data_IF_817070210038
#
_entry.id   IF_817070210038
#
_cell.length_a   1.000
_cell.length_b   1.000
_cell.length_c   1.000
_cell.angle_alpha   90.00
_cell.angle_beta   90.00
_cell.angle_gamma   90.00
#
_symmetry.space_group_name_H-M   'P 1'
#
loop_
_entity.id
_entity.type
_entity.pdbx_description
1 polymer ?
#
# COMPACT_ATOMS: atom_id res chain seq x y z
N UNK A 1 18.52 -5.03 -2.99
CA UNK A 1 17.07 -3.73 -3.49
C UNK A 1 16.59 -4.75 -4.45
N UNK A 2 17.45 -4.84 -5.66
CA UNK A 2 16.44 -5.30 -6.30
C UNK A 2 16.14 -7.10 -6.64
N UNK A 3 17.18 -7.68 -6.04
CA UNK A 3 16.82 -8.91 -5.31
C UNK A 3 15.34 -9.47 -4.53
N UNK A 4 15.71 -8.29 -3.39
CA UNK A 4 14.51 -8.44 -2.55
C UNK A 4 13.68 -7.75 -3.59
N UNK A 5 13.42 -7.01 -3.96
CA UNK A 5 11.94 -6.65 -5.30
C UNK A 5 11.98 -8.01 -6.01
N UNK A 6 12.46 -8.17 -6.63
CA UNK A 6 12.26 -9.37 -7.40
C UNK A 6 11.61 -10.27 -7.09
N UNK A 7 12.63 -11.26 -5.86
CA UNK A 7 12.84 -12.74 -6.21
C UNK A 7 12.34 -12.92 -4.55
N UNK A 8 12.21 -11.70 -3.48
CA UNK A 8 11.66 -11.73 -2.40
C UNK A 8 12.93 -12.19 -1.28
N UNK A 9 12.73 -13.47 -0.58
CA UNK A 9 13.41 -13.87 0.54
C UNK A 9 14.35 -14.76 -0.35
N UNK A 10 14.42 -15.02 -1.60
CA UNK A 10 15.33 -15.88 -2.18
C UNK A 10 16.09 -15.46 -2.80
N UNK A 11 16.45 -16.16 -3.75
CA UNK A 11 17.98 -15.76 -4.31
C UNK A 11 18.71 -16.43 -5.58
N UNK A 12 18.28 -16.56 -6.61
CA UNK A 12 17.80 -18.05 -7.72
C UNK A 12 19.72 -18.21 -7.92
N UNK A 13 20.60 -17.06 -7.83
CA UNK A 13 22.05 -17.21 -7.51
C UNK A 13 22.86 -17.72 -6.71
N UNK A 14 22.31 -17.65 -5.68
CA UNK A 14 22.85 -18.61 -4.33
C UNK A 14 22.85 -19.79 -4.24
N UNK A 15 23.77 -20.42 -3.91
CA UNK A 15 25.06 -22.15 -4.35
C UNK A 15 23.55 -22.79 -3.32
N UNK A 16 23.11 -22.15 -2.43
CA UNK A 16 21.69 -23.15 -1.75
C UNK A 16 20.41 -22.05 -1.03
N UNK A 17 19.73 -22.50 -1.36
CA UNK A 17 18.79 -20.91 -0.38
C UNK A 17 18.39 -21.70 1.20
N UNK A 18 18.16 -20.02 1.79
CA UNK A 18 18.08 -20.67 3.15
C UNK A 18 17.42 -21.36 3.75
N UNK A 19 18.10 -22.02 4.77
CA UNK A 19 17.12 -22.50 5.65
C UNK A 19 16.49 -21.99 6.37
N UNK A 20 15.40 -22.73 6.62
CA UNK A 20 14.09 -22.37 7.84
C UNK A 20 15.19 -21.44 9.07
N UNK A 21 16.25 -22.17 9.69
CA UNK A 21 16.09 -21.30 10.62
C UNK A 21 17.21 -19.70 10.52
N UNK A 22 17.62 -19.54 9.21
CA UNK A 22 18.06 -18.33 8.45
C UNK A 22 17.28 -17.54 8.75
N UNK A 23 15.69 -17.58 7.44
CA UNK A 23 14.66 -16.96 7.52
C UNK A 23 13.96 -16.79 9.02
N UNK A 24 13.52 -17.63 9.86
CA UNK A 24 13.33 -17.38 11.28
C UNK A 24 13.96 -15.87 11.81
N UNK A 25 15.53 -16.33 11.55
CA UNK A 25 16.31 -15.37 12.11
C UNK A 25 16.23 -13.98 11.60
N UNK A 26 15.89 -13.89 10.18
CA UNK A 26 16.62 -12.87 9.38
C UNK A 26 14.93 -12.16 9.66
N UNK A 27 14.16 -12.97 8.77
CA UNK A 27 12.72 -12.21 8.59
C UNK A 27 11.92 -12.83 9.63
N UNK A 28 11.98 -13.29 11.02
CA UNK A 28 10.43 -13.95 11.41
C UNK A 28 9.54 -15.09 10.70
N UNK A 29 10.25 -16.05 9.81
CA UNK A 29 9.39 -16.68 9.26
C UNK A 29 8.96 -17.62 10.39
N UNK A 30 7.33 -18.05 10.85
CA UNK A 30 6.98 -18.48 11.90
C UNK A 30 7.22 -20.00 12.02
N UNK A 31 7.04 -20.40 11.29
CA UNK A 31 7.65 -22.20 10.89
C UNK A 31 7.79 -22.53 9.67
N UNK A 32 7.95 -23.85 9.91
CA UNK A 32 8.43 -24.78 8.64
C UNK A 32 7.78 -24.81 7.06
N UNK A 33 6.51 -24.99 7.90
CA UNK A 33 5.37 -25.12 7.01
C UNK A 33 5.07 -23.95 5.96
N UNK A 34 5.09 -22.61 6.63
CA UNK A 34 5.19 -20.84 6.18
C UNK A 34 6.27 -20.82 5.03
N UNK A 35 7.64 -21.78 5.77
CA UNK A 35 9.21 -21.27 5.01
C UNK A 35 8.74 -22.22 3.70
N UNK A 36 8.24 -23.34 3.55
CA UNK A 36 8.15 -24.36 2.81
C UNK A 36 7.19 -23.89 2.00
N UNK A 37 5.91 -22.98 2.00
CA UNK A 37 4.83 -22.15 1.35
C UNK A 37 5.46 -21.03 0.52
N UNK A 38 6.18 -20.40 1.08
CA UNK A 38 6.60 -19.36 0.53
C UNK A 38 8.05 -19.29 -0.44
N UNK A 39 9.05 -20.74 -0.25
CA UNK A 39 10.08 -21.19 -1.48
C UNK A 39 8.93 -21.79 -2.50
N UNK A 40 7.95 -22.46 -1.63
CA UNK A 40 7.05 -22.90 -3.32
C UNK A 40 6.92 -21.95 -4.51
N UNK A 41 5.90 -20.73 -3.70
CA UNK A 41 5.57 -20.17 -4.35
C UNK A 41 6.39 -19.02 -5.50
N UNK A 42 7.97 -18.66 -4.47
CA UNK A 42 9.02 -18.51 -5.25
C UNK A 42 9.44 -19.25 -6.20
N UNK A 43 9.53 -20.21 -6.50
CA UNK A 43 10.09 -21.56 -7.20
C UNK A 43 8.78 -21.25 -8.54
N UNK A 44 7.66 -21.37 -8.18
CA UNK A 44 6.53 -21.63 -9.50
C UNK A 44 6.44 -20.16 -10.23
N UNK A 45 6.27 -19.10 -9.51
CA UNK A 45 6.68 -17.70 -10.14
C UNK A 45 7.96 -17.54 -11.05
N UNK A 46 9.76 -17.79 -10.69
CA UNK A 46 10.62 -17.62 -11.06
C UNK A 46 10.88 -18.09 -12.81
N UNK A 47 11.46 -17.10 -13.43
CA UNK A 47 11.23 -17.66 -15.13
C UNK A 47 12.50 -18.36 -15.13
N UNK A 48 12.43 -19.79 -15.83
CA UNK A 48 13.12 -20.37 -16.30
C UNK A 48 14.62 -20.19 -17.34
N UNK A 49 15.63 -20.80 -17.31
CA UNK A 49 16.25 -20.87 -18.39
C UNK A 49 15.82 -21.42 -19.69
N UNK A 50 15.08 -22.67 -19.78
CA UNK A 50 14.63 -23.84 -20.57
C UNK A 50 13.20 -24.17 -20.18
N UNK A 51 12.48 -25.06 -20.57
CA UNK A 51 11.51 -25.39 -20.87
C UNK A 51 11.22 -26.89 -19.77
N UNK A 52 12.20 -26.60 -19.14
CA UNK A 52 12.09 -28.02 -17.93
C UNK A 52 11.67 -27.25 -17.09
N UNK A 53 10.55 -27.80 -16.19
CA UNK A 53 10.55 -27.28 -14.85
C UNK A 53 11.37 -27.38 -13.87
N UNK A 54 12.56 -27.90 -13.99
CA UNK A 54 13.63 -28.44 -13.21
C UNK A 54 14.91 -27.46 -13.37
N UNK A 55 14.65 -26.63 -14.46
CA UNK A 55 15.29 -25.87 -15.43
C UNK A 55 16.24 -24.29 -13.67
N UNK A 56 17.32 -24.18 -14.07
CA UNK A 56 17.33 -22.75 -13.50
C UNK A 56 16.51 -21.86 -13.43
N UNK A 57 16.01 -20.91 -12.23
CA UNK A 57 15.60 -20.00 -12.35
C UNK A 57 16.52 -19.12 -12.81
N UNK A 58 16.01 -17.75 -13.98
CA UNK A 58 16.74 -16.46 -13.99
C UNK A 58 17.19 -15.60 -13.08
N UNK A 59 18.54 -15.65 -12.88
CA UNK A 59 19.48 -14.87 -12.01
C UNK A 59 19.31 -12.92 -12.28
N UNK A 60 19.54 -12.06 -11.45
CA UNK A 60 19.26 -10.59 -11.65
C UNK A 60 19.94 -10.22 -12.96
N UNK A 61 20.80 -10.80 -13.52
CA UNK A 61 21.80 -10.38 -14.47
C UNK A 61 20.69 -10.68 -15.87
N UNK A 62 19.99 -11.42 -15.79
CA UNK A 62 18.88 -12.30 -16.68
C UNK A 62 17.93 -10.95 -16.98
N UNK A 63 18.08 -10.37 -16.39
CA UNK A 63 16.55 -9.09 -15.78
C UNK A 63 17.14 -7.72 -15.83
N UNK A 64 17.81 -7.52 -15.56
CA UNK A 64 18.49 -6.04 -15.52
C UNK A 64 19.69 -5.83 -15.90
N UNK A 65 20.09 -5.31 -17.10
CA UNK A 65 21.65 -5.04 -17.17
C UNK A 65 22.34 -3.53 -16.99
N UNK A 66 23.17 -3.31 -16.47
CA UNK A 66 23.24 -2.00 -15.25
C UNK A 66 24.85 -1.88 -16.22
N UNK A 67 25.25 -0.34 -16.42
CA UNK A 67 25.90 0.30 -16.80
C UNK A 67 26.34 1.58 -15.67
N UNK A 68 27.63 1.18 -15.43
CA UNK A 68 27.86 2.53 -14.37
C UNK A 68 28.43 3.82 -15.59
N UNK A 69 27.99 4.66 -14.84
CA UNK A 69 28.25 6.23 -15.77
C UNK A 69 29.59 6.70 -14.91
N UNK A 70 30.53 6.68 -15.59
CA UNK A 70 31.64 7.39 -15.25
C UNK A 70 31.50 8.73 -15.42
N UNK A 71 33.07 9.50 -14.55
CA UNK A 71 33.00 10.77 -15.10
C UNK A 71 33.04 11.43 -16.15
N UNK A 72 33.25 10.84 -17.30
CA UNK A 72 33.45 10.82 -18.49
C UNK A 72 32.58 11.05 -19.52
N UNK A 73 32.69 10.65 -20.77
CA UNK A 73 31.56 10.06 -21.54
C UNK A 73 31.79 8.00 -21.77
N UNK A 74 30.44 7.98 -21.34
CA UNK A 74 30.79 6.40 -21.14
C UNK A 74 29.53 6.32 -22.54
N UNK A 75 30.15 4.90 -23.14
CA UNK A 75 29.53 4.72 -24.34
C UNK A 75 28.60 3.46 -24.26
N UNK A 76 26.98 3.59 -24.38
CA UNK A 76 26.02 2.53 -23.67
C UNK A 76 25.56 1.85 -25.65
N UNK A 77 26.02 0.65 -26.08
CA UNK A 77 25.79 0.02 -26.99
C UNK A 77 24.50 -0.69 -27.03
N UNK A 78 23.26 -0.17 -27.82
CA UNK A 78 22.53 -0.87 -28.07
C UNK A 78 21.73 -1.84 -29.20
N UNK A 79 21.62 -2.81 -28.72
CA UNK A 79 21.64 -4.15 -29.45
C UNK A 79 19.90 -4.49 -29.60
N UNK A 80 19.96 -4.86 -31.13
CA UNK A 80 18.67 -5.56 -31.34
C UNK A 80 18.70 -7.23 -30.98
N UNK A 81 18.28 -8.12 -30.08
CA UNK A 81 18.25 -8.98 -30.04
C UNK A 81 16.63 -9.73 -30.80
N UNK A 82 16.68 -10.53 -31.85
CA UNK A 82 15.62 -11.56 -32.00
C UNK A 82 16.95 -12.62 -31.41
N UNK A 83 16.68 -13.69 -29.85
CA UNK A 83 16.99 -15.01 -29.78
C UNK A 83 18.27 -14.51 -29.19
N UNK A 84 18.61 -13.76 -28.41
CA UNK A 84 19.83 -13.58 -27.14
C UNK A 84 21.30 -13.56 -28.44
N UNK A 85 21.30 -13.93 -29.39
CA UNK A 85 22.99 -13.47 -29.93
C UNK A 85 23.09 -11.73 -30.33
N UNK A 86 24.23 -11.72 -29.81
CA UNK A 86 24.69 -10.19 -29.71
C UNK A 86 25.51 -10.20 -31.28
N UNK A 87 24.90 -9.54 -32.23
CA UNK A 87 25.50 -9.18 -33.62
C UNK A 87 25.69 -7.69 -33.50
N UNK A 88 26.63 -7.00 -33.99
CA UNK A 88 26.79 -5.57 -34.36
C UNK A 88 25.49 -4.57 -33.88
N UNK A 89 26.24 -3.53 -32.70
CA UNK A 89 25.35 -2.85 -32.19
C UNK A 89 24.22 -2.14 -33.20
N UNK A 90 23.10 -1.60 -33.12
CA UNK A 90 22.18 -0.81 -33.94
C UNK A 90 22.64 0.26 -33.74
N UNK A 91 22.47 0.70 -32.34
CA UNK A 91 23.26 2.60 -32.08
C UNK A 91 23.91 2.68 -30.54
N UNK A 92 24.92 3.56 -30.57
CA UNK A 92 25.64 3.71 -29.36
C UNK A 92 24.88 5.39 -28.85
N UNK A 93 24.40 4.65 -27.10
CA UNK A 93 24.24 6.17 -26.55
C UNK A 93 25.34 6.82 -25.67
N UNK A 94 26.01 8.00 -26.01
CA UNK A 94 26.56 8.40 -25.30
C UNK A 94 26.14 9.23 -24.19
N UNK A 95 26.47 8.88 -23.14
CA UNK A 95 26.19 9.77 -21.81
C UNK A 95 27.14 10.36 -21.47
N UNK A 96 27.63 11.60 -20.72
CA UNK A 96 28.25 12.51 -20.23
C UNK A 96 27.65 13.37 -19.20
N UNK A 97 28.09 12.88 -17.72
CA UNK A 97 27.80 13.38 -16.68
C UNK A 97 27.97 15.08 -16.43
N UNK A 98 27.15 16.21 -15.88
CA UNK A 98 27.52 17.48 -16.16
C UNK A 98 27.48 17.78 -14.44
N UNK A 99 27.68 19.04 -14.41
CA UNK A 99 27.41 19.70 -13.08
C UNK A 99 25.99 19.58 -12.83
N UNK A 100 25.63 19.75 -11.33
CA UNK A 100 24.09 19.92 -11.13
C UNK A 100 23.44 18.36 -11.60
N UNK A 101 23.91 17.39 -11.71
CA UNK A 101 22.77 16.09 -12.08
C UNK A 101 22.25 15.95 -13.55
N UNK A 102 23.08 16.87 -14.54
CA UNK A 102 22.84 16.92 -15.78
C UNK A 102 23.36 16.21 -16.50
N UNK A 103 23.13 15.48 -17.64
CA UNK A 103 23.54 14.48 -18.76
C UNK A 103 23.20 15.02 -20.19
N UNK A 104 24.55 15.19 -20.90
CA UNK A 104 24.94 15.36 -22.06
C UNK A 104 24.37 13.88 -22.80
N UNK A 105 23.24 13.81 -23.64
CA UNK A 105 23.04 12.37 -23.83
C UNK A 105 23.09 12.63 -25.83
N UNK A 106 24.46 11.59 -26.19
CA UNK A 106 24.33 11.60 -27.39
C UNK A 106 23.69 10.25 -27.83
N UNK A 107 22.71 10.25 -29.58
CA UNK A 107 22.98 8.78 -30.06
C UNK A 107 23.27 9.05 -31.09
N UNK A 108 24.27 7.90 -31.67
CA UNK A 108 24.90 6.89 -32.79
C UNK A 108 23.93 6.26 -33.15
N UNK A 109 23.67 6.72 -34.52
CA UNK A 109 23.02 5.60 -34.91
C UNK A 109 24.35 4.53 -36.21
N UNK A 110 23.85 3.45 -36.43
CA UNK A 110 24.49 2.30 -37.24
C UNK A 110 24.95 3.12 -38.85
N UNK A 111 24.19 4.24 -39.25
CA UNK A 111 24.83 5.16 -40.53
C UNK A 111 25.22 6.48 -40.11
N UNK A 112 25.82 6.31 -39.32
CA UNK A 112 27.22 7.37 -38.53
C UNK A 112 25.81 8.65 -38.29
N UNK A 113 24.72 8.77 -38.28
CA UNK A 113 23.98 10.13 -37.63
C UNK A 113 24.51 10.19 -36.08
N UNK A 114 24.26 11.14 -35.94
CA UNK A 114 24.29 11.89 -34.25
C UNK A 114 23.31 12.76 -34.45
N UNK A 115 22.70 12.51 -32.86
CA UNK A 115 21.75 13.49 -32.42
C UNK A 115 22.13 13.50 -30.96
N UNK A 116 22.35 14.61 -30.07
CA UNK A 116 22.51 14.88 -29.10
C UNK A 116 21.28 15.85 -27.98
N UNK A 117 21.34 14.89 -26.90
CA UNK A 117 20.30 16.24 -26.04
C UNK A 117 20.73 16.81 -24.80
N UNK A 118 20.73 17.41 -24.27
CA UNK A 118 21.13 18.14 -22.86
C UNK A 118 19.65 17.20 -22.10
N UNK A 119 20.07 16.46 -21.10
CA UNK A 119 18.81 15.38 -20.62
C UNK A 119 19.23 16.31 -18.93
N UNK A 120 18.31 16.43 -18.04
CA UNK A 120 18.17 16.85 -16.26
C UNK A 120 17.44 15.21 -16.02
N UNK A 121 17.95 15.28 -14.80
CA UNK A 121 17.46 13.89 -13.96
C UNK A 121 16.35 14.76 -13.21
N UNK A 122 15.27 15.18 -13.24
CA UNK A 122 14.17 16.24 -12.14
C UNK A 122 13.01 14.64 -12.03
N UNK A 123 12.83 14.98 -10.57
CA UNK A 123 11.21 14.37 -9.75
C UNK A 123 10.27 14.90 -11.38
N UNK A 124 9.86 13.80 -11.97
CA UNK A 124 8.57 14.26 -12.67
C UNK A 124 7.25 15.08 -11.75
N UNK A 125 6.62 16.28 -11.97
CA UNK A 125 5.86 16.47 -11.23
C UNK A 125 4.75 15.40 -10.91
N UNK A 126 4.10 14.95 -9.66
CA UNK A 126 3.51 13.86 -8.96
C UNK A 126 2.36 13.81 -10.61
N UNK A 127 1.65 12.43 -11.22
CA UNK A 127 0.67 12.73 -12.16
C UNK A 127 -0.71 12.32 -11.14
N UNK A 128 -0.52 13.27 -10.47
CA UNK A 128 -2.05 12.67 -9.50
C UNK A 128 -3.39 13.79 -10.44
N UNK A 129 -3.80 12.89 -10.28
CA UNK A 129 -5.45 12.91 -11.07
C UNK A 129 -6.04 14.21 -9.58
N UNK A 130 -6.80 14.79 -10.03
CA UNK A 130 -7.64 15.53 -9.44
C UNK A 130 -8.67 15.11 -8.51
N UNK A 131 -8.88 14.82 -7.18
CA UNK A 131 -9.55 14.38 -6.48
C UNK A 131 -11.35 15.41 -6.38
N UNK A 132 -12.57 15.44 -7.24
CA UNK A 132 -13.65 15.88 -7.19
C UNK A 132 -13.77 16.54 -5.83
N UNK A 133 -14.32 17.73 -5.59
CA UNK A 133 -14.27 18.68 -4.70
C UNK A 133 -15.35 18.03 -3.85
N UNK A 134 -16.82 16.96 -4.00
CA UNK A 134 -17.99 16.48 -3.70
C UNK A 134 -17.12 15.24 -2.49
N UNK A 135 -16.12 14.94 -3.31
CA UNK A 135 -15.30 13.31 -3.18
C UNK A 135 -14.28 13.92 -1.90
N UNK A 136 -13.39 14.84 -2.16
CA UNK A 136 -12.98 15.70 -0.78
C UNK A 136 -13.50 16.35 0.35
N UNK A 137 -14.81 16.75 0.16
CA UNK A 137 -15.82 17.39 1.34
C UNK A 137 -15.93 15.76 1.79
N UNK A 138 -16.47 15.10 1.77
CA UNK A 138 -16.57 13.48 2.97
C UNK A 138 -15.76 13.54 3.16
N UNK A 139 -14.31 13.39 2.81
CA UNK A 139 -13.03 13.23 3.45
C UNK A 139 -11.90 14.27 4.40
N UNK A 140 -12.70 15.31 3.62
CA UNK A 140 -11.77 16.57 4.48
C UNK A 140 -12.14 16.65 6.34
N UNK A 141 -13.64 16.57 6.37
CA UNK A 141 -13.76 16.52 8.23
C UNK A 141 -13.98 15.07 8.69
N UNK A 142 -12.59 14.96 10.07
CA UNK A 142 -12.18 14.22 10.34
C UNK A 142 -14.11 13.68 11.42
N UNK A 143 -14.34 14.41 11.76
CA UNK A 143 -15.79 14.55 12.94
C UNK A 143 -17.12 13.94 12.22
N UNK A 144 -17.21 14.12 10.69
CA UNK A 144 -18.05 13.51 9.55
C UNK A 144 -17.38 11.87 8.86
N UNK A 145 -16.53 11.40 9.04
CA UNK A 145 -15.68 10.62 8.33
C UNK A 145 -16.65 9.69 8.95
N UNK A 146 -16.88 8.33 8.60
CA UNK A 146 -17.69 6.97 9.18
C UNK A 146 -16.55 6.26 10.35
N UNK A 147 -17.58 5.69 11.17
CA UNK A 147 -17.36 4.68 12.27
C UNK A 147 -16.36 3.85 11.84
N UNK A 148 -16.82 3.12 10.75
CA UNK A 148 -16.42 2.19 9.50
C UNK A 148 -16.47 2.52 8.11
N UNK A 149 -15.43 2.51 7.69
CA UNK A 149 -15.39 2.45 6.11
C UNK A 149 -14.27 2.40 5.64
N UNK A 150 -14.55 2.46 3.76
CA UNK A 150 -13.13 2.27 2.89
C UNK A 150 -12.91 3.37 2.41
N UNK A 151 -11.68 3.99 1.81
CA UNK A 151 -11.88 4.78 0.94
C UNK A 151 -10.65 4.50 -0.57
N UNK A 152 -10.82 3.92 -1.17
CA UNK A 152 -10.04 4.25 -2.58
C UNK A 152 -9.35 5.11 -2.93
N UNK A 153 -8.05 5.43 -3.07
CA UNK A 153 -7.32 6.27 -3.42
C UNK A 153 -7.01 5.93 -5.07
N UNK A 154 -6.60 4.37 -5.02
CA UNK A 154 -6.42 3.96 -6.43
C UNK A 154 -6.61 1.89 -6.37
N UNK A 155 -6.80 2.09 -7.78
CA UNK A 155 -7.12 0.30 -7.93
C UNK A 155 -6.77 -0.33 -8.82
N UNK A 156 -5.60 0.61 -9.59
CA UNK A 156 -4.93 -0.14 -10.93
C UNK A 156 -3.65 -1.02 -10.40
N UNK A 157 -3.13 -1.70 -11.44
CA UNK A 157 -2.17 -2.65 -11.13
C UNK A 157 -0.72 -1.76 -11.64
N UNK A 158 0.61 -2.20 -10.91
CA UNK A 158 1.58 -1.61 -11.26
C UNK A 158 2.00 -1.52 -12.65
N UNK A 159 1.69 -1.51 -13.88
CA UNK A 159 2.25 -1.90 -15.06
C UNK A 159 1.05 -0.95 -15.88
N UNK A 160 -0.47 -0.74 -15.22
CA UNK A 160 -1.01 0.55 -15.81
C UNK A 160 -0.60 2.08 -15.79
N UNK A 161 0.38 2.68 -17.16
CA UNK A 161 0.23 3.99 -17.20
C UNK A 161 -0.82 5.20 -17.12
N UNK A 162 -1.59 4.26 -17.26
CA UNK A 162 -2.59 5.35 -17.22
C UNK A 162 -3.65 5.39 -15.32
N UNK A 163 -3.70 4.31 -14.57
CA UNK A 163 -4.42 4.31 -13.51
C UNK A 163 -3.56 4.09 -12.17
N UNK A 164 -4.47 4.70 -11.49
CA UNK A 164 -3.80 4.75 -10.07
C UNK A 164 -3.52 3.25 -9.40
N UNK A 165 -1.88 3.19 -8.96
CA UNK A 165 -2.12 1.59 -8.28
C UNK A 165 -2.67 1.87 -7.30
N UNK A 166 -3.21 0.27 -7.00
CA UNK A 166 -4.24 0.08 -5.71
C UNK A 166 -3.84 0.75 -4.22
N UNK A 167 -4.64 1.46 -3.80
CA UNK A 167 -4.26 1.72 -2.27
C UNK A 167 -5.70 2.88 -1.72
N UNK A 168 -5.50 2.39 -0.63
CA UNK A 168 -6.88 2.85 0.18
C UNK A 168 -6.82 3.02 1.74
N UNK A 169 -7.28 3.42 1.95
CA UNK A 169 -7.93 4.01 3.70
C UNK A 169 -8.62 3.30 3.85
N UNK A 170 -8.62 2.55 5.87
CA UNK A 170 -9.67 2.02 6.08
C UNK A 170 -10.36 2.99 7.04
N UNK A 171 -10.95 3.44 7.46
CA UNK A 171 -11.92 4.53 8.43
C UNK A 171 -12.03 3.44 9.66
N UNK A 172 -11.77 4.27 11.01
CA UNK A 172 -12.17 3.38 11.76
C UNK A 172 -12.09 4.89 13.10
N UNK A 173 -13.61 5.15 13.11
CA UNK A 173 -13.89 6.48 14.29
C UNK A 173 -13.24 7.64 13.45
N UNK A 174 -12.75 7.74 12.58
CA UNK A 174 -12.29 9.03 11.96
C UNK A 174 -10.69 9.09 11.80
N UNK A 175 -10.15 8.03 12.52
CA UNK A 175 -8.86 7.22 12.62
C UNK A 175 -8.82 6.43 11.31
N UNK A 176 -7.46 6.63 10.15
CA UNK A 176 -7.37 6.05 8.95
C UNK A 176 -5.57 5.05 9.11
N UNK A 177 -5.93 3.67 8.22
CA UNK A 177 -5.02 2.45 8.07
C UNK A 177 -4.65 3.14 6.81
N UNK A 178 -3.25 3.55 6.58
CA UNK A 178 -3.55 3.47 4.70
C UNK A 178 -3.11 2.17 4.22
N UNK A 179 -4.00 1.21 3.72
CA UNK A 179 -3.11 -0.04 3.26
C UNK A 179 -2.35 0.24 1.85
N UNK A 180 -1.04 -0.36 1.66
CA UNK A 180 -0.58 -0.23 0.21
C UNK A 180 -0.59 1.08 -0.03
N UNK A 181 0.42 1.71 0.66
CA UNK A 181 0.41 3.55 0.21
C UNK A 181 1.44 3.60 -1.25
N UNK A 182 0.72 3.69 -2.26
CA UNK A 182 1.17 4.12 -3.74
C UNK A 182 2.08 5.51 -3.56
N UNK A 183 2.90 5.24 -4.53
CA UNK A 183 3.49 6.68 -4.19
C UNK A 183 2.84 8.35 -4.42
N UNK A 184 1.61 7.99 -5.08
CA UNK A 184 0.55 9.00 -4.90
C UNK A 184 -0.47 9.58 -4.07
N UNK A 185 -0.34 8.12 -2.95
CA UNK A 185 -1.09 8.70 -1.45
C UNK A 185 -1.14 9.72 -0.99
N UNK A 186 -0.01 10.08 -0.77
CA UNK A 186 -0.08 11.52 0.21
C UNK A 186 -0.62 12.79 -0.38
N UNK A 187 -0.11 12.66 -1.89
CA UNK A 187 -0.78 13.71 -2.56
C UNK A 187 -2.22 13.98 -2.33
N UNK A 188 -3.27 12.70 -2.83
CA UNK A 188 -4.13 12.39 -2.37
C UNK A 188 -4.85 12.13 -1.58
N UNK A 189 -4.25 12.06 -0.12
CA UNK A 189 -4.81 12.60 0.94
C UNK A 189 -4.83 13.89 1.46
N UNK A 190 -3.66 14.82 0.73
CA UNK A 190 -3.42 16.41 1.19
C UNK A 190 -4.47 17.03 0.59
N UNK A 191 -5.17 16.36 -1.11
CA UNK A 191 -5.83 17.55 -1.73
C UNK A 191 -7.15 16.80 -1.26
N UNK A 192 -7.25 15.91 -0.23
CA UNK A 192 -8.92 15.40 0.21
C UNK A 192 -8.87 16.22 1.80
N UNK A 193 -7.91 17.09 1.82
CA UNK A 193 -7.94 17.59 2.96
C UNK A 193 -7.56 16.60 4.64
N UNK A 194 -7.55 15.62 4.33
CA UNK A 194 -7.07 14.58 5.45
C UNK A 194 -5.63 15.35 6.01
N UNK A 195 -5.72 15.45 7.25
CA UNK A 195 -4.46 15.54 8.21
C UNK A 195 -3.68 14.35 8.73
N UNK A 196 -2.61 14.52 8.58
CA UNK A 196 -1.35 13.85 8.31
C UNK A 196 -1.68 12.64 9.44
N UNK A 197 -1.71 13.86 10.76
CA UNK A 197 -1.97 13.04 11.76
C UNK A 197 -3.37 11.75 12.15
N UNK A 198 -4.20 12.47 11.04
CA UNK A 198 -5.60 11.33 10.85
C UNK A 198 -5.18 9.80 10.54
N UNK A 199 -3.62 9.85 9.94
CA UNK A 199 -3.34 8.50 9.05
C UNK A 199 -2.11 8.22 10.13
N UNK A 200 -2.25 7.41 11.59
CA UNK A 200 -1.01 7.07 12.63
C UNK A 200 -0.76 5.59 11.88
N UNK A 201 -1.83 4.71 11.05
CA UNK A 201 -1.32 3.42 10.84
C UNK A 201 -1.28 3.46 9.45
N UNK A 202 -0.48 2.26 8.90
CA UNK A 202 0.07 1.44 7.39
C UNK A 202 -0.36 0.00 7.71
N UNK A 203 -1.06 -0.43 6.57
CA UNK A 203 -1.09 -1.83 6.86
C UNK A 203 -0.39 -1.90 5.43
N UNK A 204 0.43 -2.90 5.06
CA UNK A 204 1.32 -3.33 4.31
C UNK A 204 0.88 -5.01 4.01
N UNK A 205 0.80 -4.97 2.86
CA UNK A 205 0.34 -6.79 2.10
C UNK A 205 1.96 -6.89 1.32
N UNK A 206 2.76 -6.10 1.32
CA UNK A 206 4.26 -6.90 0.34
C UNK A 206 4.36 -5.53 -0.06
N UNK A 207 6.23 -5.80 -0.59
CA UNK A 207 7.16 -4.71 -1.06
C UNK A 207 7.90 -4.71 -2.36
N UNK A 208 6.14 -4.58 -3.16
CA UNK A 208 6.18 -4.39 -4.22
C UNK A 208 6.62 -2.53 -4.79
N UNK A 209 6.83 -1.77 -4.99
CA UNK A 209 7.08 -0.22 -5.76
C UNK A 209 5.64 0.14 -5.77
N UNK A 210 4.71 -0.37 -6.52
CA UNK A 210 3.54 -0.22 -6.49
C UNK A 210 2.23 -0.36 -5.31
N UNK A 211 2.78 -1.12 -3.92
CA UNK A 211 2.22 -1.12 -2.76
C UNK A 211 3.02 -0.81 -1.32
N UNK A 212 4.42 -0.17 -1.96
CA UNK A 212 5.24 0.65 -0.34
C UNK A 212 5.72 1.53 -0.60
N UNK A 213 5.72 2.39 -2.33
CA UNK A 213 6.33 3.58 -2.67
C UNK A 213 6.12 4.45 -1.68
N UNK A 214 4.80 4.51 -1.39
CA UNK A 214 4.32 6.32 -0.50
C UNK A 214 4.38 5.89 1.00
N UNK A 215 4.77 4.66 1.15
CA UNK A 215 5.79 4.20 2.63
C UNK A 215 6.74 4.94 2.95
N UNK A 216 7.67 4.67 2.18
CA UNK A 216 8.69 5.68 2.13
C UNK A 216 9.25 6.90 2.54
N UNK A 217 7.92 7.67 1.29
CA UNK A 217 7.95 9.22 1.34
C UNK A 217 7.24 9.82 2.71
N UNK A 218 6.07 8.74 3.28
CA UNK A 218 5.34 9.27 5.06
C UNK A 218 6.91 9.04 5.88
N UNK A 219 7.43 8.42 5.94
CA UNK A 219 8.71 8.06 6.89
C UNK A 219 9.88 9.36 6.81
N UNK A 220 9.82 9.57 5.69
CA UNK A 220 11.12 11.03 5.29
C UNK A 220 10.26 11.99 5.50
N UNK A 221 9.05 11.87 5.59
CA UNK A 221 8.50 13.55 5.96
C UNK A 221 8.92 13.05 7.45
N UNK A 222 9.32 12.65 8.07
CA UNK A 222 9.73 12.39 9.95
C UNK A 222 8.28 12.36 10.54
N UNK A 223 7.21 11.72 9.65
CA UNK A 223 6.21 11.19 10.47
C UNK A 223 6.31 9.64 10.75
N UNK A 224 5.61 9.35 12.83
CA UNK A 224 5.66 8.33 13.17
C UNK A 224 4.62 7.63 13.11
N UNK A 225 4.76 6.37 12.35
CA UNK A 225 4.10 5.29 11.61
C UNK A 225 3.90 3.72 12.51
N UNK A 226 2.86 3.89 12.80
CA UNK A 226 2.32 2.11 13.31
C UNK A 226 2.33 1.33 12.06
N UNK A 227 3.12 0.48 11.67
CA UNK A 227 3.54 -0.15 10.41
C UNK A 227 2.46 -2.22 10.68
N UNK A 228 1.35 -2.03 10.01
CA UNK A 228 0.95 -3.66 10.52
C UNK A 228 1.22 -4.55 9.23
N UNK A 229 1.75 -5.64 10.21
CA UNK A 229 2.33 -6.17 8.54
C UNK A 229 2.76 -7.50 9.58
N UNK A 230 2.76 -9.04 8.72
CA UNK A 230 3.41 -9.80 9.04
C UNK A 230 5.16 -9.75 9.13
N UNK A 231 5.67 -10.43 10.03
CA UNK A 231 6.90 -10.47 10.59
C UNK A 231 7.93 -10.32 9.29
N UNK A 232 7.97 -11.13 8.28
CA UNK A 232 8.32 -11.56 6.79
C UNK A 232 8.45 -9.61 6.21
N UNK A 233 7.53 -9.60 5.90
CA UNK A 233 7.04 -8.05 4.88
C UNK A 233 7.44 -6.93 5.77
N UNK A 234 6.89 -6.64 6.76
CA UNK A 234 7.75 -5.65 8.03
C UNK A 234 9.83 -5.69 7.86
N UNK A 235 9.85 -6.67 7.86
CA UNK A 235 11.56 -7.37 7.93
C UNK A 235 11.96 -6.61 6.34
N UNK A 236 11.15 -7.10 5.10
CA UNK A 236 11.74 -7.05 4.17
C UNK A 236 11.41 -5.41 3.89
N UNK A 237 10.65 -4.56 4.15
CA UNK A 237 10.42 -3.52 3.81
C UNK A 237 11.77 -2.71 4.55
N UNK A 238 12.16 -2.74 5.78
CA UNK A 238 12.89 -2.06 7.06
C UNK A 238 14.64 -2.20 6.12
N UNK A 239 14.70 -3.75 5.72
CA UNK A 239 15.81 -3.72 4.76
C UNK A 239 15.52 -2.96 3.35
N UNK A 240 14.57 -3.01 3.16
CA UNK A 240 14.18 -2.35 1.51
C UNK A 240 14.57 -0.96 2.07
N UNK A 241 13.82 -0.08 2.97
CA UNK A 241 14.16 1.24 3.14
C UNK A 241 15.66 1.48 3.55
N UNK A 242 16.68 1.11 4.62
CA UNK A 242 18.01 0.57 4.58
C UNK A 242 18.78 0.92 3.38
N UNK A 243 18.17 0.33 2.31
CA UNK A 243 19.08 -0.20 1.20
C UNK A 243 18.68 0.89 0.22
N UNK A 244 17.69 1.50 0.17
CA UNK A 244 17.00 2.96 -0.99
C UNK A 244 17.62 4.30 -0.22
N UNK A 245 17.80 4.33 1.25
CA UNK A 245 17.58 5.61 1.89
C UNK A 245 18.30 5.84 2.64
N UNK A 246 19.46 4.69 3.23
CA UNK A 246 20.52 4.31 4.60
C UNK A 246 20.07 4.88 5.85
N UNK A 247 18.94 5.04 5.79
CA UNK A 247 17.82 5.42 6.96
C UNK A 247 17.72 4.03 7.39
N UNK A 248 17.85 3.95 9.29
CA UNK A 248 17.44 2.71 10.04
C UNK A 248 16.15 3.09 10.96
N UNK A 249 14.81 3.12 10.18
CA UNK A 249 13.72 4.11 10.18
C UNK A 249 13.33 3.38 11.25
N UNK A 250 13.97 2.36 11.70
CA UNK A 250 13.24 1.41 13.26
C UNK A 250 14.20 2.22 14.43
N UNK A 251 15.39 2.28 14.26
CA UNK A 251 16.12 2.77 15.30
C UNK A 251 15.89 4.43 15.24
N UNK A 252 15.74 4.76 14.25
CA UNK A 252 15.22 6.60 14.31
C UNK A 252 13.79 6.29 15.02
N UNK A 253 13.12 5.33 15.35
CA UNK A 253 11.96 5.65 16.30
C UNK A 253 10.78 6.34 15.23
N UNK A 254 11.12 6.21 13.53
CA UNK A 254 9.99 6.46 12.26
C UNK A 254 9.03 5.66 12.93
N UNK A 255 8.90 4.36 12.98
CA UNK A 255 8.47 3.02 12.94
C UNK A 255 7.76 2.39 14.39
N UNK A 256 6.53 2.14 14.47
CA UNK A 256 6.67 1.11 15.55
C UNK A 256 5.51 -0.07 14.76
N UNK A 257 6.39 -1.60 15.10
CA UNK A 257 5.94 -2.46 14.10
C UNK A 257 4.56 -3.15 14.84
N UNK A 258 3.40 -3.43 14.57
CA UNK A 258 2.10 -4.43 14.97
C UNK A 258 2.35 -5.76 14.11
N UNK A 259 2.69 -6.66 14.89
CA UNK A 259 3.03 -8.05 13.62
C UNK A 259 1.63 -8.88 13.38
N UNK A 260 0.98 -9.21 12.31
CA UNK A 260 -0.05 -9.31 11.82
C UNK A 260 0.32 -11.14 11.16
N UNK A 261 1.10 -11.43 11.51
CA UNK A 261 1.21 -12.69 10.80
C UNK A 261 -0.04 -13.70 10.39
N UNK A 262 -0.02 -14.69 9.64
CA UNK A 262 -1.40 -15.43 9.33
C UNK A 262 -1.39 -16.28 10.67
N UNK A 263 -2.84 -16.86 10.83
CA UNK A 263 -3.25 -17.86 11.92
C UNK A 263 -3.21 -16.93 13.08
N UNK A 264 -2.35 -16.00 13.59
CA UNK A 264 -3.27 -14.71 14.88
C UNK A 264 -3.65 -13.92 14.09
N UNK A 265 -4.80 -13.95 15.42
CA UNK A 265 -5.83 -12.76 15.48
C UNK A 265 -5.06 -11.48 16.09
N UNK A 266 -5.44 -10.15 15.49
CA UNK A 266 -4.27 -9.14 15.93
C UNK A 266 -5.79 -8.21 16.67
N UNK A 267 -5.82 -7.85 17.67
CA UNK A 267 -6.63 -7.22 18.69
C UNK A 267 -5.97 -5.39 18.76
N UNK A 268 -6.91 -4.60 18.66
CA UNK A 268 -6.32 -3.16 18.30
C UNK A 268 -7.43 -2.59 18.81
N UNK A 269 -6.89 -1.37 19.31
CA UNK A 269 -7.92 0.28 19.64
C UNK A 269 -7.50 0.62 18.67
N UNK A 270 -8.64 1.75 17.52
CA UNK A 270 -7.97 2.85 17.09
C UNK A 270 -8.80 3.40 17.04
N UNK A 271 -8.97 4.93 17.24
CA UNK A 271 -10.14 5.64 17.75
C UNK A 271 -11.37 5.60 18.56
N UNK A 272 -10.62 4.45 19.60
CA UNK A 272 -11.50 4.09 20.70
C UNK A 272 -12.27 3.12 20.32
N UNK A 273 -12.64 2.99 19.46
CA UNK A 273 -13.29 1.61 18.87
C UNK A 273 -11.99 -0.45 18.41
N UNK A 274 -12.63 -0.81 19.31
CA UNK A 274 -11.97 -2.26 18.75
C UNK A 274 -12.28 -2.83 17.69
N UNK A 275 -10.78 -2.67 17.20
CA UNK A 275 -10.64 -3.65 15.69
C UNK A 275 -9.92 -4.98 16.06
N UNK A 276 -10.68 -5.83 15.22
CA UNK A 276 -9.92 -7.22 14.94
C UNK A 276 -9.52 -7.78 14.06
N UNK A 277 -7.93 -7.55 13.52
CA UNK A 277 -7.38 -8.26 12.21
C UNK A 277 -7.16 -9.75 12.01
N UNK A 278 -7.14 -10.31 11.05
CA UNK A 278 -6.63 -11.66 10.94
C UNK A 278 -6.32 -11.79 9.31
N UNK A 279 -5.18 -12.28 9.09
CA UNK A 279 -4.34 -12.03 8.08
C UNK A 279 -4.05 -13.87 7.34
N UNK A 280 -3.83 -14.03 5.61
CA UNK A 280 -3.90 -14.91 5.47
C UNK A 280 -2.50 -14.85 4.74
N UNK A 281 -1.61 -16.01 4.53
CA UNK A 281 -0.83 -15.82 3.74
C UNK A 281 -1.47 -15.78 1.65
N UNK A 282 -1.12 -15.76 0.77
CA UNK A 282 -1.08 -15.67 -0.17
C UNK A 282 0.12 -15.88 -1.50
N UNK A 283 -0.36 -16.38 -2.47
CA UNK A 283 0.29 -17.14 -3.25
C UNK A 283 0.86 -15.75 -4.68
N UNK A 284 1.89 -15.56 -4.40
CA UNK A 284 2.61 -14.43 -5.18
C UNK A 284 4.04 -14.57 -4.98
N UNK A 285 4.65 -14.07 -6.10
CA UNK A 285 6.46 -14.04 -6.27
C UNK A 285 7.06 -13.99 -4.73
N UNK A 286 6.58 -13.11 -4.29
CA UNK A 286 7.01 -12.29 -2.66
C UNK A 286 6.32 -12.61 -1.68
N UNK A 287 6.63 -13.01 -0.54
CA UNK A 287 5.93 -12.60 0.89
C UNK A 287 5.06 -11.71 0.60
N UNK A 288 3.44 -12.27 1.08
CA UNK A 288 2.56 -11.22 0.59
C UNK A 288 1.32 -11.58 1.57
N UNK A 289 0.33 -10.73 1.93
CA UNK A 289 -0.74 -10.81 2.37
C UNK A 289 -2.16 -10.68 2.21
N UNK A 290 -3.14 -11.37 2.53
CA UNK A 290 -4.77 -11.30 2.38
C UNK A 290 -4.77 -10.91 3.89
N UNK A 291 -5.88 -9.99 3.62
CA UNK A 291 -6.53 -9.82 5.37
C UNK A 291 -8.25 -9.30 5.30
N UNK A 292 -8.84 -10.03 6.96
CA UNK A 292 -9.84 -9.39 7.02
C UNK A 292 -9.71 -8.85 8.24
N UNK A 293 -10.53 -7.01 8.28
CA UNK A 293 -10.74 -5.95 9.50
C UNK A 293 -12.30 -6.22 9.90
N UNK A 294 -12.26 -6.86 11.54
CA UNK A 294 -14.09 -6.51 12.18
C UNK A 294 -14.04 -5.62 12.81
N UNK A 295 -15.34 -4.74 12.78
CA UNK A 295 -15.57 -3.13 13.38
C UNK A 295 -16.98 -2.96 14.00
N UNK A 296 -17.22 -3.64 15.35
CA UNK A 296 -18.39 -3.00 15.66
C UNK A 296 -19.92 -4.14 14.73
N UNK A 297 -19.15 -5.34 14.68
CA UNK A 297 -19.83 -6.80 14.07
C UNK A 297 -19.99 -6.22 12.73
N UNK A 298 -18.93 -5.53 11.59
CA UNK A 298 -19.21 -5.47 10.15
C UNK A 298 -17.86 -6.31 10.06
N UNK A 299 -17.49 -6.46 8.93
CA UNK A 299 -16.17 -6.99 7.99
C UNK A 299 -15.81 -6.65 6.60
N UNK A 300 -14.82 -5.76 6.85
CA UNK A 300 -14.22 -5.68 5.46
C UNK A 300 -12.77 -6.24 5.42
N UNK A 301 -12.58 -6.95 3.98
CA UNK A 301 -12.08 -8.02 3.33
C UNK A 301 -11.26 -7.08 2.71
N UNK A 302 -9.44 -7.87 2.01
CA UNK A 302 -9.01 -7.33 0.84
C UNK A 302 -7.86 -8.82 0.25
N UNK A 303 -7.79 -9.03 -0.36
CA UNK A 303 -7.24 -10.27 -0.97
C UNK A 303 -6.00 -10.09 -0.65
N UNK A 304 -4.88 -9.18 -1.22
CA UNK A 304 -4.15 -8.51 -1.31
C UNK A 304 -3.78 -9.08 -2.90
N UNK A 305 -2.14 -8.87 -3.26
CA UNK A 305 -2.16 -9.45 -4.58
C UNK A 305 -1.67 -11.10 -4.34
N UNK A 306 -2.38 -11.91 -4.97
CA UNK A 306 -2.62 -13.21 -4.80
C UNK A 306 -3.28 -13.92 -6.38
N UNK A 307 -2.37 -15.44 -6.56
CA UNK A 307 -3.28 -16.02 -7.92
C UNK A 307 -4.49 -16.95 -7.20
N UNK A 308 -5.41 -16.74 -6.97
CA UNK A 308 -6.32 -17.56 -6.57
C UNK A 308 -6.92 -18.05 -7.80
N UNK A 309 -6.56 -19.42 -7.72
CA UNK A 309 -6.83 -20.93 -9.08
C UNK A 309 -7.19 -21.99 -8.28
N UNK A 310 -8.66 -21.78 -8.02
CA UNK A 310 -8.77 -23.13 -7.13
C UNK A 310 -8.28 -24.68 -7.57
N UNK A 311 -8.33 -24.96 -8.71
CA UNK A 311 -7.81 -26.43 -9.59
C UNK A 311 -5.91 -26.45 -8.84
N UNK A 312 -4.85 -24.76 -9.43
CA UNK A 312 -3.67 -24.92 -8.73
C UNK A 312 -3.52 -25.43 -7.28
N UNK A 313 -4.35 -24.53 -6.81
CA UNK A 313 -4.54 -24.49 -5.19
C UNK A 313 -4.72 -26.33 -4.31
N UNK A 314 -5.67 -26.81 -5.15
CA UNK A 314 -5.95 -28.17 -5.01
C UNK A 314 -4.76 -29.06 -5.55
N UNK A 315 -4.06 -28.46 -6.59
CA UNK A 315 -2.67 -29.62 -6.70
C UNK A 315 -1.49 -29.40 -6.05
N UNK A 316 -1.63 -28.39 -5.41
CA UNK A 316 -0.52 -28.07 -4.62
C UNK A 316 -0.37 -28.70 -3.19
N UNK A 317 -1.52 -28.90 -2.69
CA UNK A 317 -1.95 -29.68 -1.53
C UNK A 317 -1.67 -31.01 -1.55
N UNK A 318 -2.24 -31.61 -2.98
CA UNK A 318 -2.09 -33.10 -3.15
C UNK A 318 -0.76 -33.47 -3.06
N UNK A 319 -0.03 -32.29 -4.07
CA UNK A 319 1.20 -32.67 -3.87
C UNK A 319 2.15 -32.30 -2.33
N UNK A 320 1.88 -31.98 -1.44
CA UNK A 320 2.12 -31.59 -0.12
C UNK A 320 2.81 -30.34 0.17
N UNK A 321 2.83 -29.79 -1.16
CA UNK A 321 3.19 -28.56 -1.27
C UNK A 321 2.55 -27.34 -0.22
N UNK A 322 1.47 -27.73 -0.09
CA UNK A 322 0.33 -26.82 1.14
C UNK A 322 0.01 -27.88 1.96
N UNK A 323 -0.15 -27.08 3.44
CA UNK A 323 -0.93 -27.51 4.58
C UNK A 323 -2.59 -27.55 4.30
N UNK A 324 -3.54 -28.69 4.43
CA UNK A 324 -4.18 -28.16 5.75
C UNK A 324 -4.93 -26.75 5.55
N UNK A 325 -4.44 -25.78 6.70
CA UNK A 325 -4.86 -24.58 7.19
C UNK A 325 -4.61 -23.64 5.19
N UNK A 326 -3.27 -23.59 5.07
CA UNK A 326 -2.82 -22.91 3.58
C UNK A 326 -3.86 -23.04 2.89
N UNK A 327 -4.37 -24.06 2.41
CA UNK A 327 -5.24 -24.47 1.17
C UNK A 327 -6.91 -23.78 1.36
N UNK A 328 -6.80 -24.29 2.82
CA UNK A 328 -8.57 -23.51 3.19
C UNK A 328 -8.39 -22.02 3.32
N UNK A 329 -7.34 -21.38 3.87
CA UNK A 329 -7.18 -20.06 3.51
C UNK A 329 -6.85 -19.65 2.49
N UNK A 330 -6.30 -20.06 1.73
CA UNK A 330 -6.64 -19.39 -0.11
C UNK A 330 -7.71 -19.76 -0.89
N UNK A 331 -8.54 -20.39 -0.22
CA UNK A 331 -10.14 -21.08 -1.18
C UNK A 331 -11.04 -20.51 -0.01
N UNK A 332 -10.91 -20.32 0.97
CA UNK A 332 -12.21 -19.92 1.82
C UNK A 332 -12.03 -18.99 3.43
N UNK A 333 -10.80 -17.82 2.71
CA UNK A 333 -10.90 -17.09 3.73
C UNK A 333 -11.88 -15.82 3.92
N UNK A 334 -12.26 -15.76 2.57
CA UNK A 334 -13.48 -14.47 2.78
C UNK A 334 -15.12 -15.22 2.87
N UNK A 335 -14.80 -16.52 2.59
CA UNK A 335 -16.40 -17.17 2.55
C UNK A 335 -16.06 -18.60 2.69
N UNK A 336 -17.04 -19.17 3.07
CA UNK A 336 -17.47 -20.74 3.44
C UNK A 336 -16.80 -21.37 1.91
N UNK A 337 -17.20 -22.75 2.87
CA UNK A 337 -17.03 -23.63 1.52
C UNK A 337 -18.13 -24.58 0.78
N UNK A 338 -19.57 -22.82 1.43
CA UNK A 338 -20.67 -23.70 1.29
C UNK A 338 -21.13 -22.28 -0.31
N UNK A 339 -19.87 -21.24 -0.01
CA UNK A 339 -20.01 -20.32 -1.24
C UNK A 339 -21.24 -18.83 -0.13
N UNK A 340 -20.76 -19.38 1.43
CA UNK A 340 -21.84 -17.73 1.95
C UNK A 340 -20.30 -17.19 2.38
N UNK A 341 -20.30 -15.99 2.00
CA UNK A 341 -19.57 -14.64 2.66
C UNK A 341 -19.37 -14.53 4.01
N UNK A 342 -18.36 -14.35 4.31
CA UNK A 342 -17.83 -13.94 5.76
C UNK A 342 -17.35 -12.56 6.28
N UNK A 343 -17.77 -11.88 5.03
CA UNK A 343 -16.96 -10.59 4.86
C UNK A 343 -18.67 -9.67 4.30
N UNK A 344 -18.83 -8.22 4.78
CA UNK A 344 -19.76 -7.34 4.62
C UNK A 344 -19.36 -6.50 3.12
N UNK A 345 -17.44 -6.48 2.76
CA UNK A 345 -17.49 -5.67 1.66
C UNK A 345 -16.10 -6.66 1.72
N UNK A 346 -15.52 -6.99 0.13
CA UNK A 346 -14.35 -7.47 -0.10
C UNK A 346 -13.70 -6.75 -1.67
N UNK A 347 -12.86 -6.58 -1.28
CA UNK A 347 -12.11 -5.59 -2.52
C UNK A 347 -10.55 -7.43 -2.68
N UNK A 348 -10.91 -7.61 -4.01
CA UNK A 348 -10.32 -8.43 -4.65
C UNK A 348 -9.62 -8.32 -6.06
N UNK A 349 -8.05 -8.49 -5.75
CA UNK A 349 -7.19 -8.52 -6.95
C UNK A 349 -7.34 -8.98 -8.47
N UNK A 350 -7.54 -8.72 -9.36
CA UNK A 350 -7.70 -9.13 -10.50
C UNK A 350 -6.76 -8.68 -11.83
N UNK A 351 -5.41 -8.69 -11.36
CA UNK A 351 -3.95 -9.14 -11.91
C UNK A 351 -3.67 -9.30 -13.08
N UNK A 352 -2.56 -9.07 -13.48
CA UNK A 352 -2.41 -9.80 -14.73
C UNK A 352 -1.80 -11.46 -14.27
N UNK A 353 -2.40 -12.32 -15.18
CA UNK A 353 -2.07 -14.01 -15.15
C UNK A 353 -0.37 -14.56 -15.12
N UNK A 354 -0.12 -15.14 -15.03
CA UNK A 354 -0.27 -15.96 -13.70
C UNK A 354 -0.15 -15.75 -12.72
N UNK A 355 0.79 -14.45 -12.11
CA UNK A 355 0.84 -14.39 -11.08
C UNK A 355 -0.02 -13.71 -9.86
N UNK A 356 -1.04 -13.60 -10.79
CA UNK A 356 -2.37 -13.02 -10.25
C UNK A 356 -3.90 -13.13 -10.78
N UNK A 357 -4.93 -13.12 -10.19
CA UNK A 357 -6.13 -14.00 -10.15
C UNK A 357 -6.79 -13.72 -11.37
N UNK A 358 -6.92 -14.87 -12.02
CA UNK A 358 -7.28 -14.54 -13.11
C UNK A 358 -9.80 -14.37 -13.31
N UNK A 359 -9.99 -13.06 -13.41
CA UNK A 359 -10.82 -12.80 -13.42
C UNK A 359 -12.14 -13.94 -13.55
N UNK A 360 -11.90 -14.74 -14.55
CA UNK A 360 -12.76 -16.00 -14.78
C UNK A 360 -13.30 -16.85 -13.80
N UNK A 361 -11.83 -16.76 -13.00
CA UNK A 361 -11.66 -17.96 -11.14
C UNK A 361 -12.95 -16.96 -10.47
N UNK A 362 -12.66 -15.35 -10.39
CA UNK A 362 -13.75 -14.45 -9.72
C UNK A 362 -15.74 -14.73 -10.39
N UNK A 363 -15.43 -14.97 -11.89
CA UNK A 363 -16.88 -14.72 -12.53
C UNK A 363 -17.50 -16.26 -11.91
N UNK A 364 -16.42 -17.56 -11.87
CA UNK A 364 -17.28 -18.42 -11.64
C UNK A 364 -17.98 -18.42 -10.21
N UNK A 365 -17.31 -17.62 -9.24
CA UNK A 365 -18.39 -17.10 -7.89
C UNK A 365 -19.37 -17.19 -7.87
N UNK A 366 -20.15 -17.24 -6.35
CA UNK A 366 -21.82 -17.55 -6.43
C UNK A 366 -22.08 -15.97 -6.41
N UNK A 367 -23.54 -15.47 -6.90
CA UNK A 367 -23.53 -14.10 -7.16
C UNK A 367 -24.11 -13.42 -5.45
N UNK A 368 -23.96 -14.13 -4.68
CA UNK A 368 -24.23 -13.43 -3.02
C UNK A 368 -22.63 -12.90 -2.75
N UNK A 369 -21.50 -13.75 -3.13
CA UNK A 369 -19.99 -13.42 -3.09
C UNK A 369 -19.78 -12.35 -3.51
N UNK A 370 -20.34 -12.29 -5.17
CA UNK A 370 -19.89 -11.52 -6.31
C UNK A 370 -20.30 -10.10 -5.56
N UNK A 371 -21.75 -10.12 -4.88
CA UNK A 371 -22.25 -8.87 -5.03
C UNK A 371 -22.28 -7.92 -3.79
N UNK A 372 -20.78 -8.56 -3.06
CA UNK A 372 -20.26 -7.79 -1.94
C UNK A 372 -18.25 -7.48 -2.75
N UNK A 373 -18.19 -8.38 -3.53
CA UNK A 373 -16.16 -7.83 -4.19
C UNK A 373 -16.60 -7.17 -5.30
N UNK A 374 -15.39 -6.14 -5.04
CA UNK A 374 -14.66 -4.91 -6.20
C UNK A 374 -13.83 -5.44 -6.44
N UNK A 375 -13.64 -5.18 -7.58
CA UNK A 375 -12.52 -5.48 -8.60
C UNK A 375 -10.95 -4.52 -8.26
N UNK A 376 -9.90 -4.62 -7.45
CA UNK A 376 -8.98 -4.16 -7.69
C UNK A 376 -7.69 -4.46 -8.39
N UNK A 377 -6.77 -3.68 -8.60
CA UNK A 377 -5.33 -4.32 -8.98
C UNK A 377 -5.81 -4.40 -10.48
N UNK A 378 -6.54 -3.49 -11.26
CA UNK A 378 -7.03 -4.34 -12.43
C UNK A 378 -7.44 -2.54 -13.21
N UNK A 379 -6.31 -2.48 -14.82
CA UNK A 379 -6.75 -1.69 -15.23
C UNK A 379 -8.13 -1.35 -15.70
N UNK A 380 -8.65 -0.30 -16.22
CA UNK A 380 -10.04 0.10 -16.12
C UNK A 380 -10.50 -0.64 -17.43
N UNK A 381 -9.81 -0.58 -18.47
CA UNK A 381 -9.86 -1.24 -20.00
C UNK A 381 -10.72 -2.87 -19.71
N UNK A 382 -9.62 -3.50 -18.52
CA UNK A 382 -9.58 -4.91 -18.36
C UNK A 382 -10.39 -5.36 -17.92
N UNK A 383 -11.57 -4.41 -16.61
CA UNK A 383 -12.81 -4.86 -16.56
C UNK A 383 -13.89 -5.62 -16.95
N UNK A 384 -14.46 -6.77 -16.51
CA UNK A 384 -15.62 -7.00 -17.57
C UNK A 384 -16.69 -6.16 -17.38
N UNK A 385 -17.58 -5.80 -18.61
CA UNK A 385 -18.69 -4.99 -18.58
C UNK A 385 -19.84 -5.64 -17.72
N UNK A 386 -20.11 -7.05 -17.36
CA UNK A 386 -20.83 -7.60 -16.67
C UNK A 386 -20.66 -7.90 -14.98
N UNK A 387 -19.54 -7.59 -14.83
CA UNK A 387 -18.68 -7.51 -13.25
C UNK A 387 -19.44 -6.54 -12.17
N UNK A 388 -20.31 -6.72 -10.90
CA UNK A 388 -21.50 -5.85 -10.69
C UNK A 388 -21.31 -6.60 -9.07
N UNK A 389 -20.26 -5.83 -8.27
CA UNK A 389 -20.24 -4.38 -8.76
C UNK A 389 -18.79 -4.34 -9.28
N UNK A 390 -18.03 -3.59 -9.97
CA UNK A 390 -16.87 -3.67 -10.85
C UNK A 390 -15.96 -2.76 -9.68
N UNK A 391 -15.20 -1.77 -10.49
CA UNK A 391 -14.29 -1.01 -9.94
C UNK A 391 -14.85 -0.40 -8.53
N UNK A 392 -14.50 -0.46 -7.42
CA UNK A 392 -14.91 0.34 -6.18
C UNK A 392 -14.57 2.12 -6.85
N UNK A 393 -15.62 3.04 -6.88
CA UNK A 393 -15.65 3.94 -6.98
C UNK A 393 -14.02 5.12 -6.40
N UNK A 394 -13.03 5.85 -6.60
CA UNK A 394 -12.04 6.10 -6.41
C UNK A 394 -12.57 7.41 -5.45
N UNK A 395 -12.02 7.75 -4.39
CA UNK A 395 -12.39 8.66 -3.36
C UNK A 395 -13.98 9.01 -2.55
N UNK A 396 -14.66 8.04 -2.95
CA UNK A 396 -15.67 7.93 -2.26
C UNK A 396 -15.67 6.90 -1.28
N UNK A 397 -15.71 7.29 0.06
CA UNK A 397 -16.20 6.52 1.07
C UNK A 397 -17.32 5.20 1.15
N UNK A 398 -16.87 3.99 1.03
CA UNK A 398 -17.60 2.35 0.99
C UNK A 398 -17.99 2.72 2.49
N UNK A 399 -19.18 3.19 3.27
CA UNK A 399 -19.28 3.59 4.74
C UNK A 399 -20.20 1.70 4.82
N UNK A 400 -19.42 1.15 5.88
CA UNK A 400 -19.84 -0.15 6.51
C UNK A 400 -20.48 0.54 7.64
N UNK A 401 -20.35 0.94 8.88
CA UNK A 401 -20.84 1.92 10.02
C UNK A 401 -20.89 2.92 9.79
N UNK A 402 -21.74 4.04 9.77
CA UNK A 402 -22.24 5.36 9.28
C UNK A 402 -21.48 6.25 10.93
N UNK A 403 -21.07 7.15 10.32
CA UNK A 403 -20.71 7.94 12.18
C UNK A 403 -22.08 8.12 12.77
N UNK A 404 -21.71 8.43 14.65
CA UNK A 404 -22.36 8.69 15.46
C UNK A 404 -21.89 9.84 16.42
N UNK A 405 -22.67 10.16 17.11
CA UNK A 405 -22.77 11.21 17.74
C UNK A 405 -21.43 10.98 18.99
N UNK A 406 -21.43 9.63 19.46
CA UNK A 406 -20.37 9.34 20.48
C UNK A 406 -18.93 8.76 19.10
N UNK A 407 -18.47 9.32 17.98
CA UNK A 407 -17.33 8.64 17.50
C UNK A 407 -17.21 10.37 16.74
N UNK A 408 -18.22 11.27 16.62
CA UNK A 408 -18.04 12.89 16.81
C UNK A 408 -17.32 13.53 18.32
N UNK A 409 -17.56 12.58 19.08
CA UNK A 409 -17.42 13.35 20.83
C UNK A 409 -15.86 12.87 20.87
N UNK A 410 -15.21 11.84 20.41
CA UNK A 410 -14.11 11.02 20.47
C UNK A 410 -12.55 11.86 19.59
N UNK A 411 -13.55 12.13 18.76
CA UNK A 411 -12.74 12.51 17.27
C UNK A 411 -12.23 13.85 17.92
N UNK A 412 -13.00 14.54 18.25
CA UNK A 412 -13.05 15.91 19.10
C UNK A 412 -12.60 16.06 20.38
N UNK A 413 -12.68 15.02 21.25
CA UNK A 413 -11.59 14.74 22.74
C UNK A 413 -10.29 14.31 21.96
N UNK A 414 -9.89 13.98 20.96
CA UNK A 414 -8.74 13.50 20.41
C UNK A 414 -7.59 14.63 19.69
N UNK A 415 -8.22 15.36 19.03
CA UNK A 415 -8.07 16.82 18.43
C UNK A 415 -7.51 17.80 19.88
N UNK A 416 -8.49 17.88 21.11
CA UNK A 416 -8.30 18.44 22.34
C UNK A 416 -6.70 17.47 23.40
N UNK A 417 -6.70 16.38 23.12
CA UNK A 417 -5.33 15.59 22.94
C UNK A 417 -3.87 16.30 22.44
N UNK A 418 -4.39 16.76 21.11
CA UNK A 418 -3.47 17.24 20.48
C UNK A 418 -2.77 18.50 20.84
N UNK A 419 -3.60 19.69 21.48
CA UNK A 419 -3.31 20.78 21.99
C UNK A 419 -2.21 20.94 23.07
N UNK A 420 -0.93 21.78 22.81
CA UNK A 420 0.31 21.82 23.64
C UNK A 420 -0.54 22.07 24.87
N UNK A 421 -1.53 22.74 25.72
CA UNK A 421 -1.65 23.11 26.57
C UNK A 421 -2.61 22.31 27.09
N UNK A 422 -3.29 21.39 26.87
CA UNK A 422 -4.34 20.61 26.97
C UNK A 422 -4.03 19.09 26.88
N UNK A 423 -2.82 18.13 26.57
CA UNK A 423 -2.67 16.97 26.11
C UNK A 423 -1.97 16.56 27.71
N UNK A 424 -1.93 17.46 28.82
CA UNK A 424 -1.82 16.88 30.48
C UNK A 424 -3.45 16.47 31.37
N UNK A 425 -4.10 17.62 30.40
CA UNK A 425 -5.53 17.22 31.38
C UNK A 425 -6.22 16.09 31.59
N UNK A 426 -6.58 15.45 32.64
CA UNK A 426 -7.72 13.88 32.62
C UNK A 426 -8.79 13.55 31.91
N UNK A 427 -8.60 12.92 31.10
CA UNK A 427 -9.85 12.63 29.74
C UNK A 427 -11.06 13.00 30.21
N UNK A 428 -11.32 12.46 32.01
CA UNK A 428 -12.76 13.04 32.40
C UNK A 428 -13.07 14.78 32.11
N UNK A 429 -11.85 15.47 32.41
CA UNK A 429 -12.02 17.02 31.73
C UNK A 429 -12.31 17.34 30.94
N UNK A 430 -11.31 16.14 30.18
CA UNK A 430 -11.78 17.19 28.35
C UNK A 430 -12.63 16.70 28.13
N UNK A 431 -13.34 15.74 28.56
CA UNK A 431 -15.08 15.21 28.39
C UNK A 431 -16.00 16.17 28.22
N UNK A 432 -15.92 16.72 29.56
CA UNK A 432 -17.16 17.64 30.02
C UNK A 432 -16.57 19.32 29.63
N UNK A 433 -15.01 19.60 28.85
CA UNK A 433 -14.99 20.43 27.86
C UNK A 433 -15.41 20.33 26.98
N UNK A 434 -15.66 19.29 26.06
CA UNK A 434 -15.75 18.67 24.80
C UNK A 434 -17.64 19.05 24.95
N UNK A 435 -18.32 18.51 26.35
CA UNK A 435 -19.59 18.24 26.49
C UNK A 435 -20.14 20.15 26.50
N UNK A 436 -19.26 20.46 27.34
CA UNK A 436 -19.23 22.09 27.32
C UNK A 436 -18.96 23.01 26.41
N UNK A 437 -18.37 22.90 25.33
CA UNK A 437 -17.86 23.61 23.79
C UNK A 437 -19.34 23.81 23.20
N UNK A 438 -19.32 24.97 22.68
CA UNK A 438 -19.89 25.52 21.27
C UNK A 438 -19.33 25.28 20.06
N UNK A 439 -19.77 24.16 18.73
CA UNK A 439 -19.23 23.69 17.50
C UNK A 439 -19.50 25.30 16.83
N UNK A 440 -18.59 25.40 16.20
CA UNK A 440 -19.33 26.79 15.63
C UNK A 440 -18.27 25.94 14.03
N UNK A 441 -19.21 26.67 12.99
CA UNK A 441 -18.63 26.45 11.76
C UNK A 441 -18.23 27.80 10.48
N UNK A 442 -17.08 27.96 10.28
CA UNK A 442 -16.87 29.06 9.18
C UNK A 442 -16.93 28.26 8.03
N UNK A 443 -17.43 29.44 6.96
CA UNK A 443 -17.04 28.90 5.76
C UNK A 443 -15.42 29.80 5.20
N UNK A 444 -15.39 29.61 4.21
CA UNK A 444 -13.88 29.71 3.73
C UNK A 444 -13.91 31.34 3.50
N UNK A 445 -12.59 31.92 3.83
CA UNK A 445 -12.00 33.24 3.82
C UNK A 445 -13.35 34.20 4.99
N UNK A 446 -14.17 33.43 6.05
CA UNK A 446 -14.18 34.29 7.16
C UNK A 446 -13.22 34.49 8.00
N UNK A 447 -13.23 35.69 8.47
CA UNK A 447 -12.12 35.75 9.99
C UNK A 447 -13.05 35.27 11.38
N UNK A 448 -13.09 34.05 11.87
CA UNK A 448 -13.30 33.42 12.64
C UNK A 448 -12.65 34.27 14.25
N UNK A 449 -11.31 34.78 14.19
CA UNK A 449 -10.68 35.63 15.09
C UNK A 449 -9.97 36.81 14.56
N UNK A 450 -10.11 38.09 15.21
CA UNK A 450 -9.48 39.18 14.92
C UNK A 450 -8.37 39.30 16.07
N UNK A 451 -7.45 39.53 15.85
CA UNK A 451 -6.18 40.54 17.30
C UNK A 451 -7.05 42.20 17.49
N UNK A 452 -7.20 41.98 18.97
CA UNK A 452 -7.84 43.31 19.65
C UNK A 452 -7.66 43.00 20.63
N UNK A 453 -8.51 44.61 21.44
CA UNK A 453 -8.42 44.41 22.74
C UNK A 453 -9.52 43.98 23.37
N UNK A 454 -9.64 42.89 24.42
CA UNK A 454 -11.24 42.44 24.87
C UNK A 454 -11.51 43.58 25.64
N UNK A 455 -12.87 43.81 25.41
CA UNK A 455 -13.35 44.72 26.31
C UNK A 455 -13.77 44.52 27.75
N UNK A 456 -13.92 45.01 28.68
CA UNK A 456 -14.46 45.04 30.29
C UNK A 456 -15.72 43.89 30.52
N UNK A 457 -15.51 42.92 30.73
CA UNK A 457 -16.82 42.02 31.00
C UNK A 457 -17.19 41.19 29.47
N UNK A 458 -16.23 41.19 28.86
CA UNK A 458 -16.50 40.14 27.43
C UNK A 458 -15.65 39.42 27.56
N UNK A 459 -16.12 38.30 27.28
CA UNK A 459 -15.61 36.49 27.47
C UNK A 459 -14.45 36.56 26.64
N UNK A 460 -13.91 35.50 27.51
CA UNK A 460 -12.35 35.48 26.73
C UNK A 460 -12.79 33.91 25.56
N UNK A 461 -13.08 34.23 24.62
CA UNK A 461 -12.85 32.84 23.95
C UNK A 461 -11.82 31.76 24.05
N UNK A 462 -11.26 30.48 23.81
CA UNK A 462 -10.49 29.47 23.31
C UNK A 462 -11.12 29.08 22.28
N UNK A 463 -10.94 28.62 21.09
CA UNK A 463 -10.82 27.91 19.61
C UNK A 463 -10.15 26.79 19.75
N UNK A 464 -10.55 25.84 19.46
CA UNK A 464 -9.55 24.55 18.61
C UNK A 464 -10.34 24.27 17.49
N UNK A 465 -9.62 23.98 16.71
CA UNK A 465 -9.72 24.13 15.66
C UNK A 465 -9.89 22.03 15.09
N UNK A 466 -10.92 21.96 15.66
CA UNK A 466 -11.33 20.49 15.33
C UNK A 466 -11.05 19.78 13.59
N UNK A 467 -11.54 20.54 12.86
CA UNK A 467 -11.43 20.18 11.24
C UNK A 467 -11.38 21.67 10.52
N UNK A 468 -10.37 21.45 9.48
CA UNK A 468 -10.35 22.19 8.52
C UNK A 468 -8.88 22.90 8.57
N UNK A 469 -8.77 23.97 7.91
CA UNK A 469 -7.33 24.83 7.83
C UNK A 469 -7.61 26.36 7.83
N UNK A 470 -6.69 26.97 9.13
CA UNK A 470 -6.36 28.41 9.53
C UNK A 470 -5.88 28.44 8.60
N UNK A 471 -5.24 30.17 8.35
CA UNK A 471 -3.98 31.37 8.12
C UNK A 471 -4.53 32.62 8.94
N UNK A 472 -3.05 32.75 9.67
CA UNK A 472 -3.08 34.02 10.53
C UNK A 472 -2.47 34.85 9.69
N UNK A 473 -3.66 36.01 9.17
CA UNK A 473 -3.05 37.33 8.12
C UNK A 473 -2.76 38.45 8.97
#
# INVERSE_FOLDING_TARGET
MLTLTIFGLFNPEASAQPSFEEMHAAYGVPDRETCTFLRTAYEMYGVRKGRDPDSPILGLADYVNFVELGAGETVVPIYRGENGERHKPLTEVRVTPCAWGDFDVGIVQADGRFTAKRLRVATPPPLAAVVPEEQRRALQFATERPRFGVTPLGTSHGFDPAGDVTCFVIWINGRGILVDPSPEALAYLEQSGVAPVDIPYVFLTHVHADHDGGLLEKLLSGRRTTVIASDVVFRAFVEKARLITGHDVEREGLITHVSANPGARVHMEIGGEEATLETRWNLHPIPTNGFKIGVGGRTFGYAGDTQYDPALIQRLREQGKLSAAQCDDLLYFFWTPEGQPTVDLLYHEAGIPPIHTDIAELQALPDSLKARMHLVHIADKDVPPGFVPGKPPLFATQVLLPPTSRSRARSLLETMHLVCYLYDIPTDTLEELVRGAAVCNYPTDEVSIQQGPVGKGEPLHFYVIADGEVAVR
#
